data_IF_447612596495
#
_entry.id   IF_447612596495
#
_cell.length_a   1.000
_cell.length_b   1.000
_cell.length_c   1.000
_cell.angle_alpha   90.00
_cell.angle_beta   90.00
_cell.angle_gamma   90.00
#
_symmetry.space_group_name_H-M   'P 1'
#
loop_
_entity.id
_entity.type
_entity.pdbx_description
1 polymer ?
#
# COMPACT_ATOMS: atom_id res chain seq x y z
N UNK A 1 35.12 2.75 13.42
CA UNK A 1 33.33 3.34 13.85
C UNK A 1 33.35 4.59 13.14
N UNK A 2 32.96 4.78 11.66
CA UNK A 2 32.77 6.19 11.24
C UNK A 2 31.39 6.63 11.70
N UNK A 3 31.65 7.70 12.16
CA UNK A 3 30.76 8.77 12.48
C UNK A 3 29.56 8.95 11.10
N UNK A 4 27.91 8.48 11.36
CA UNK A 4 26.63 8.51 10.89
C UNK A 4 26.25 9.64 11.02
N UNK A 5 26.76 10.86 10.66
CA UNK A 5 25.69 12.13 10.59
C UNK A 5 24.90 12.43 9.56
N UNK A 6 23.47 11.95 9.55
CA UNK A 6 23.02 12.17 8.80
C UNK A 6 22.48 13.40 8.21
N UNK A 7 22.64 14.15 7.07
CA UNK A 7 22.50 15.40 7.13
C UNK A 7 21.13 15.40 6.31
N UNK A 8 20.18 16.54 6.70
CA UNK A 8 18.83 16.13 6.80
C UNK A 8 18.35 16.78 5.05
N UNK A 9 19.38 16.42 4.26
CA UNK A 9 18.61 16.63 3.04
C UNK A 9 19.10 15.64 1.91
N UNK A 10 19.00 14.12 2.37
CA UNK A 10 18.70 12.99 1.39
C UNK A 10 17.41 12.02 1.57
N UNK A 11 16.80 12.92 0.83
CA UNK A 11 15.19 12.33 0.51
C UNK A 11 15.46 11.17 -0.88
N UNK A 12 16.55 10.32 -0.62
CA UNK A 12 16.82 9.29 -1.82
C UNK A 12 15.25 8.39 -1.99
N UNK A 13 14.47 9.11 -3.12
CA UNK A 13 13.10 8.64 -3.60
C UNK A 13 13.60 6.89 -4.70
N UNK A 14 13.83 5.97 -3.95
CA UNK A 14 13.71 4.51 -5.07
C UNK A 14 12.88 4.74 -5.93
N UNK A 15 12.79 5.35 -7.24
CA UNK A 15 12.34 5.03 -8.08
C UNK A 15 12.35 3.80 -9.05
N UNK A 16 12.24 3.05 -9.14
CA UNK A 16 12.01 1.63 -9.67
C UNK A 16 11.18 2.29 -11.43
N UNK A 17 12.06 2.76 -11.71
CA UNK A 17 11.24 3.19 -13.72
C UNK A 17 11.70 2.09 -14.21
N UNK A 18 10.95 1.03 -15.08
CA UNK A 18 10.99 0.29 -15.49
C UNK A 18 9.86 0.93 -17.00
N UNK A 19 10.62 1.97 -17.13
CA UNK A 19 10.59 2.43 -18.67
C UNK A 19 10.55 1.94 -19.93
N UNK A 20 9.46 1.75 -20.57
CA UNK A 20 9.29 1.42 -22.09
C UNK A 20 8.95 2.82 -22.81
N UNK A 21 9.41 3.36 -23.60
CA UNK A 21 9.34 4.29 -23.92
C UNK A 21 8.60 4.18 -25.17
N UNK A 22 7.44 4.85 -25.71
CA UNK A 22 7.04 5.39 -26.59
C UNK A 22 5.16 4.91 -26.78
N UNK A 23 4.75 5.88 -26.01
CA UNK A 23 3.23 6.11 -25.70
C UNK A 23 2.95 7.78 -25.16
N UNK A 24 2.65 8.74 -26.48
CA UNK A 24 1.50 9.30 -26.08
C UNK A 24 0.36 8.94 -25.61
N UNK A 25 0.27 9.31 -24.62
CA UNK A 25 -1.06 8.18 -23.22
C UNK A 25 -1.50 9.35 -22.85
N UNK A 26 -2.51 10.22 -22.92
CA UNK A 26 -3.36 10.94 -21.62
C UNK A 26 -3.01 10.19 -20.38
N UNK A 27 -1.90 11.19 -18.93
CA UNK A 27 -1.59 10.71 -18.15
C UNK A 27 -2.96 9.74 -17.74
N UNK A 28 -2.45 8.30 -17.05
CA UNK A 28 -3.48 7.59 -15.94
C UNK A 28 -3.49 8.32 -14.86
N UNK A 29 -4.79 8.06 -13.88
CA UNK A 29 -4.60 8.31 -12.21
C UNK A 29 -3.42 8.33 -11.42
N UNK A 30 -3.52 8.43 -10.69
CA UNK A 30 -2.57 8.21 -8.91
C UNK A 30 -3.51 7.14 -8.28
N UNK A 31 -3.39 6.08 -7.96
CA UNK A 31 -3.82 5.69 -7.10
C UNK A 31 -3.21 5.67 -5.09
N UNK A 32 -3.84 6.76 -4.68
CA UNK A 32 -3.41 6.56 -3.32
C UNK A 32 -3.72 6.05 -2.27
N UNK A 33 -3.21 5.43 -1.42
CA UNK A 33 -3.33 4.03 -0.41
C UNK A 33 -3.16 4.47 0.75
N UNK A 34 -4.41 4.96 1.67
CA UNK A 34 -3.97 5.47 3.07
C UNK A 34 -4.18 4.32 3.92
N UNK A 35 -4.11 4.79 5.20
CA UNK A 35 -3.89 3.31 6.30
C UNK A 35 -5.48 3.38 6.96
N UNK A 36 -6.50 4.72 7.03
CA UNK A 36 -7.59 4.53 7.58
C UNK A 36 -8.64 5.13 6.69
N UNK A 37 -9.20 5.35 6.95
CA UNK A 37 -10.64 5.95 6.27
C UNK A 37 -10.76 7.23 6.42
N UNK A 38 -10.29 8.20 7.62
CA UNK A 38 -9.95 9.52 7.90
C UNK A 38 -9.28 10.25 7.32
N UNK A 39 -7.43 9.30 7.27
CA UNK A 39 -6.87 10.11 7.01
C UNK A 39 -6.88 9.95 4.97
N UNK A 40 -7.20 8.89 4.64
CA UNK A 40 -7.65 9.03 3.11
C UNK A 40 -8.93 10.15 2.67
N UNK A 41 -9.52 10.43 3.85
CA UNK A 41 -10.26 11.84 3.72
C UNK A 41 -9.27 13.38 3.87
N UNK A 42 -8.65 13.37 4.38
CA UNK A 42 -7.62 14.54 4.71
C UNK A 42 -7.01 14.74 3.46
N UNK A 43 -6.07 13.76 2.96
CA UNK A 43 -5.35 13.84 1.84
C UNK A 43 -6.29 14.12 0.54
N UNK A 44 -7.71 13.47 0.47
CA UNK A 44 -8.38 13.55 -0.69
C UNK A 44 -8.85 15.09 -0.93
N UNK A 45 -8.79 15.61 0.51
CA UNK A 45 -9.46 17.06 0.48
C UNK A 45 -8.42 18.05 0.02
N UNK A 46 -7.20 17.71 0.29
CA UNK A 46 -5.76 17.94 -0.41
C UNK A 46 -5.96 17.69 -2.18
N UNK A 47 -5.94 16.70 -2.45
CA UNK A 47 -5.56 16.48 -3.76
C UNK A 47 -6.93 16.74 -4.77
N UNK A 48 -7.73 17.47 -3.93
CA UNK A 48 -9.10 17.80 -4.56
C UNK A 48 -9.70 16.38 -5.25
N UNK A 49 -10.12 15.08 -4.87
CA UNK A 49 -10.60 14.19 -5.01
C UNK A 49 -12.25 13.94 -3.80
N UNK A 50 -12.91 14.35 -4.66
CA UNK A 50 -13.93 15.24 -4.16
C UNK A 50 -15.01 14.82 -4.56
N UNK A 51 -15.43 13.39 -5.34
CA UNK A 51 -16.17 12.78 -5.81
C UNK A 51 -16.24 11.16 -5.03
N UNK A 52 -17.51 10.99 -4.34
CA UNK A 52 -17.39 9.78 -4.40
C UNK A 52 -17.21 8.63 -4.59
N UNK A 53 -16.71 7.49 -4.48
CA UNK A 53 -16.82 5.86 -5.10
C UNK A 53 -17.28 4.81 -3.95
N UNK A 54 -17.27 3.74 -4.83
CA UNK A 54 -17.10 2.69 -3.97
C UNK A 54 -15.78 2.27 -3.17
N UNK A 55 -15.47 2.44 -1.75
CA UNK A 55 -14.70 2.36 -1.18
C UNK A 55 -13.27 3.23 -1.54
N UNK A 56 -13.42 4.58 -1.96
CA UNK A 56 -12.40 5.83 -2.23
C UNK A 56 -13.41 6.72 -2.93
N UNK A 57 -12.28 7.72 -3.10
CA UNK A 57 -12.47 8.98 -3.51
C UNK A 57 -11.63 9.78 -4.25
N UNK A 58 -12.34 9.84 -5.43
CA UNK A 58 -12.29 10.22 -7.30
C UNK A 58 -11.87 11.60 -7.05
N UNK A 59 -10.94 12.14 -8.11
CA UNK A 59 -10.57 13.59 -8.15
C UNK A 59 -10.29 13.51 -10.26
N UNK A 60 -9.56 13.92 -10.54
CA UNK A 60 -9.08 14.39 -11.71
C UNK A 60 -7.73 13.43 -12.14
N UNK A 61 -6.58 13.98 -11.37
CA UNK A 61 -5.47 13.10 -11.11
C UNK A 61 -4.96 12.08 -10.32
N UNK A 62 -6.34 12.14 -9.50
CA UNK A 62 -5.94 11.04 -8.26
C UNK A 62 -7.01 10.04 -7.82
N UNK A 63 -6.83 8.84 -7.54
CA UNK A 63 -8.01 8.15 -6.53
C UNK A 63 -7.69 7.80 -5.53
N UNK A 64 -7.77 8.10 -4.42
CA UNK A 64 -7.53 7.82 -2.56
C UNK A 64 -8.88 6.87 -2.32
N UNK A 65 -7.67 6.11 -1.93
CA UNK A 65 -8.72 4.49 -1.28
C UNK A 65 -7.87 4.18 0.24
N UNK A 66 -8.55 2.98 0.97
CA UNK A 66 -7.71 3.24 2.19
C UNK A 66 -7.83 1.72 2.84
N UNK A 67 -7.13 1.47 3.09
CA UNK A 67 -7.33 0.03 3.93
C UNK A 67 -8.09 0.65 5.18
N UNK A 68 -7.92 -0.53 6.26
CA UNK A 68 -8.62 -0.37 7.67
C UNK A 68 -7.96 -1.17 8.69
N UNK A 69 -6.85 -0.83 8.74
CA UNK A 69 -5.60 -1.57 9.05
C UNK A 69 -5.22 -2.51 8.54
N UNK A 70 -5.14 -4.16 8.89
CA UNK A 70 -4.66 -5.22 7.81
C UNK A 70 -6.16 -5.64 7.25
N UNK A 71 -5.90 -5.75 6.02
CA UNK A 71 -6.49 -6.41 5.13
C UNK A 71 -5.86 -8.23 4.79
N UNK A 72 -4.79 -8.28 5.02
CA UNK A 72 -4.20 -9.29 4.31
C UNK A 72 -2.93 -9.80 5.64
N UNK A 73 -2.95 -11.31 6.09
CA UNK A 73 -2.51 -11.86 6.83
C UNK A 73 -1.29 -12.81 6.65
N UNK A 74 -0.29 -13.05 7.18
CA UNK A 74 0.43 -14.59 6.26
C UNK A 74 -0.47 -15.74 6.82
N UNK A 75 -0.63 -16.73 6.00
CA UNK A 75 -1.35 -17.85 6.41
C UNK A 75 -0.90 -18.61 8.14
N UNK A 76 -1.56 -19.27 8.05
CA UNK A 76 -1.63 -20.13 9.85
C UNK A 76 -0.62 -21.21 9.50
N UNK A 77 0.14 -21.66 10.48
CA UNK A 77 0.67 -23.12 10.33
C UNK A 77 -0.33 -23.76 9.45
N UNK A 78 -1.57 -23.93 9.81
CA UNK A 78 -2.45 -25.33 9.44
C UNK A 78 -2.77 -24.92 8.04
N UNK A 79 -2.55 -23.80 7.05
CA UNK A 79 -2.93 -23.62 5.99
C UNK A 79 -1.68 -23.93 5.21
N UNK A 80 -0.29 -24.52 5.78
CA UNK A 80 0.75 -25.15 5.25
C UNK A 80 0.55 -26.84 5.13
N UNK A 81 0.33 -27.37 6.13
CA UNK A 81 -0.34 -28.71 6.19
C UNK A 81 -1.18 -28.99 7.82
N UNK A 82 -1.79 -29.96 7.56
CA UNK A 82 -2.57 -30.10 8.71
C UNK A 82 -2.23 -30.43 9.69
N UNK A 83 -0.93 -31.22 9.53
CA UNK A 83 -0.41 -32.00 10.83
C UNK A 83 0.20 -30.19 12.08
N UNK A 84 -0.26 -29.38 11.57
CA UNK A 84 0.42 -28.14 12.23
C UNK A 84 -0.70 -27.43 12.85
N UNK A 85 -1.80 -28.10 13.02
CA UNK A 85 -3.02 -27.73 13.77
C UNK A 85 -3.04 -27.62 14.93
N UNK A 86 -2.33 -28.96 15.48
CA UNK A 86 -2.18 -29.47 17.16
C UNK A 86 -0.78 -29.00 17.46
N UNK A 87 -0.10 -27.91 17.94
CA UNK A 87 1.08 -27.63 18.41
C UNK A 87 1.86 -28.90 18.59
N UNK A 88 2.76 -29.28 18.42
CA UNK A 88 4.08 -30.50 18.61
C UNK A 88 4.86 -29.97 18.63
N UNK A 89 5.84 -30.73 19.79
CA UNK A 89 7.65 -30.50 19.30
C UNK A 89 8.28 -31.51 18.57
N UNK A 90 7.40 -32.52 18.17
CA UNK A 90 7.65 -33.07 16.66
C UNK A 90 7.54 -32.34 15.32
N UNK A 91 6.84 -31.45 15.25
CA UNK A 91 6.81 -30.91 14.66
C UNK A 91 7.02 -29.41 14.40
N UNK A 92 7.87 -29.15 14.65
CA UNK A 92 8.99 -27.60 15.13
C UNK A 92 10.23 -28.44 14.67
N UNK A 93 11.03 -27.04 13.80
CA UNK A 93 10.43 -26.24 13.92
C UNK A 93 10.03 -25.97 12.36
N UNK A 94 8.42 -24.90 12.32
CA UNK A 94 7.89 -25.01 11.11
C UNK A 94 8.69 -24.38 9.99
N UNK A 95 8.91 -24.44 9.11
CA UNK A 95 10.03 -23.91 7.80
C UNK A 95 9.20 -24.02 6.82
N UNK A 96 7.92 -23.27 6.02
CA UNK A 96 7.66 -23.34 5.13
C UNK A 96 8.87 -22.57 3.62
N UNK A 97 8.88 -23.25 2.64
CA UNK A 97 9.36 -22.98 1.45
C UNK A 97 9.04 -21.30 1.21
N UNK A 98 8.20 -20.87 1.22
CA UNK A 98 7.65 -19.62 0.81
C UNK A 98 6.54 -19.30 1.62
N UNK A 99 6.56 -18.02 2.45
CA UNK A 99 4.87 -17.55 3.14
C UNK A 99 4.10 -17.14 1.83
N UNK A 100 3.28 -17.59 2.34
CA UNK A 100 1.48 -17.54 2.20
C UNK A 100 0.70 -15.94 2.42
N UNK A 101 0.67 -15.23 2.00
CA UNK A 101 -0.47 -14.64 2.21
C UNK A 101 -2.14 -14.87 2.26
N UNK A 102 -2.85 -14.58 3.15
CA UNK A 102 -3.73 -14.91 3.41
C UNK A 102 -5.07 -13.19 3.53
N UNK A 103 -6.09 -13.39 2.75
CA UNK A 103 -7.30 -12.18 3.10
C UNK A 103 -7.67 -12.53 4.74
N UNK A 104 -7.86 -11.22 5.01
CA UNK A 104 -8.96 -10.69 6.57
C UNK A 104 -9.80 -10.99 5.54
N UNK A 105 -11.02 -12.40 6.14
CA UNK A 105 -12.22 -12.31 6.00
C UNK A 105 -13.35 -10.98 6.17
N UNK A 106 -13.13 -10.66 6.97
CA UNK A 106 -13.70 -8.77 8.25
C UNK A 106 -13.25 -7.85 7.00
N UNK A 107 -12.64 -7.79 6.57
CA UNK A 107 -12.15 -6.73 5.69
C UNK A 107 -11.79 -7.02 3.93
N UNK A 108 -12.45 -8.01 3.51
CA UNK A 108 -12.46 -8.56 2.35
C UNK A 108 -13.10 -8.01 0.94
N UNK A 109 -14.15 -7.35 1.56
CA UNK A 109 -14.57 -6.38 0.74
C UNK A 109 -14.19 -4.97 0.22
N UNK A 110 -12.94 -4.50 1.35
CA UNK A 110 -12.27 -3.56 0.78
C UNK A 110 -11.11 -3.71 0.09
N UNK A 111 -10.47 -5.00 0.61
CA UNK A 111 -9.44 -5.62 -0.10
C UNK A 111 -9.90 -5.98 -1.82
N UNK A 112 -11.43 -5.81 -2.03
CA UNK A 112 -11.33 -6.36 -3.38
C UNK A 112 -11.31 -5.14 -4.39
N UNK A 113 -11.50 -3.89 -3.29
CA UNK A 113 -11.93 -2.63 -4.13
C UNK A 113 -10.69 -1.79 -4.35
N UNK A 114 -9.42 -2.60 -3.56
CA UNK A 114 -8.21 -2.07 -4.26
C UNK A 114 -7.70 -2.81 -5.15
N UNK A 115 -7.97 -4.23 -5.18
CA UNK A 115 -7.75 -4.84 -5.92
C UNK A 115 -7.95 -4.57 -7.34
N UNK A 116 -8.75 -4.38 -7.24
CA UNK A 116 -9.66 -3.43 -8.72
C UNK A 116 -9.10 -2.23 -8.88
N UNK A 117 -8.52 -1.20 -8.35
CA UNK A 117 -8.12 -0.23 -8.68
C UNK A 117 -6.65 -0.18 -9.06
N UNK A 118 -5.92 -1.07 -8.62
CA UNK A 118 -4.40 -1.64 -8.28
C UNK A 118 -4.19 -2.09 -9.38
N UNK A 119 -5.47 -2.76 -10.21
CA UNK A 119 -4.90 -3.04 -11.59
C UNK A 119 -6.16 -2.58 -12.18
N UNK A 120 -6.36 -1.68 -12.19
CA UNK A 120 -7.71 -0.87 -13.49
C UNK A 120 -6.54 -0.15 -14.34
N UNK A 121 -7.09 -0.07 -15.72
CA UNK A 121 -6.08 0.39 -16.64
C UNK A 121 -6.00 1.98 -15.99
N UNK A 122 -7.01 2.61 -15.54
CA UNK A 122 -7.54 3.94 -15.46
C UNK A 122 -6.06 4.50 -14.68
N UNK A 123 -5.24 3.55 -13.67
CA UNK A 123 -4.40 3.65 -12.74
C UNK A 123 -2.84 3.80 -13.37
N UNK A 124 -1.86 4.88 -13.45
CA UNK A 124 -0.46 4.74 -14.25
C UNK A 124 0.61 4.18 -12.84
N UNK A 125 0.50 5.17 -11.13
CA UNK A 125 1.03 4.50 -10.53
C UNK A 125 0.45 4.32 -9.14
N UNK A 126 1.39 4.34 -8.21
CA UNK A 126 0.44 4.31 -6.58
C UNK A 126 1.39 5.16 -5.80
N UNK A 127 0.74 5.38 -5.04
CA UNK A 127 1.04 6.00 -3.22
C UNK A 127 0.91 5.20 -2.38
N UNK A 128 1.82 4.81 -1.98
CA UNK A 128 1.81 4.39 -0.49
C UNK A 128 1.77 5.35 0.84
N UNK A 129 0.38 6.03 1.26
CA UNK A 129 0.13 6.72 2.00
C UNK A 129 -0.46 6.06 3.73
N UNK A 130 0.19 4.45 4.24
CA UNK A 130 0.10 4.22 5.26
C UNK A 130 0.93 4.86 6.20
N UNK A 131 0.79 4.35 7.69
CA UNK A 131 2.06 5.49 8.24
C UNK A 131 2.97 5.12 8.29
N UNK A 132 3.76 5.91 8.04
CA UNK A 132 5.72 5.93 8.37
C UNK A 132 6.21 5.18 9.12
N UNK A 133 5.71 3.96 9.36
CA UNK A 133 6.47 3.29 10.11
C UNK A 133 6.52 1.63 9.56
N UNK A 134 7.49 0.64 10.10
CA UNK A 134 7.41 -0.78 9.78
C UNK A 134 6.03 -1.55 9.76
N UNK A 135 4.84 -0.82 10.10
CA UNK A 135 3.34 -1.73 10.57
C UNK A 135 2.64 -1.17 9.29
N UNK A 136 2.62 -0.08 8.85
CA UNK A 136 2.45 0.91 7.71
C UNK A 136 2.79 0.55 6.43
N UNK A 137 4.13 0.27 6.51
CA UNK A 137 4.55 -0.37 5.12
C UNK A 137 4.36 -1.89 5.01
N UNK A 138 4.45 -2.95 6.02
CA UNK A 138 3.70 -3.99 5.80
C UNK A 138 2.34 -4.19 5.39
N UNK A 139 1.48 -3.67 6.09
CA UNK A 139 0.16 -3.37 5.09
C UNK A 139 0.44 -3.22 4.01
N UNK A 140 0.69 -1.57 3.42
CA UNK A 140 1.06 -1.67 1.87
C UNK A 140 1.60 -2.89 1.30
N UNK A 141 2.79 -3.57 1.29
CA UNK A 141 3.66 -4.42 0.89
C UNK A 141 2.78 -6.09 0.54
N UNK A 142 2.08 -6.13 1.99
CA UNK A 142 0.85 -7.16 1.77
C UNK A 142 -0.15 -7.09 0.86
N UNK A 143 -0.84 -5.64 0.96
CA UNK A 143 -2.23 -5.80 -0.21
C UNK A 143 -1.39 -5.49 -1.08
N UNK A 144 -0.07 -4.81 -1.89
CA UNK A 144 0.24 -4.91 -3.25
C UNK A 144 0.73 -6.67 -3.74
N UNK A 145 1.27 -7.11 -2.64
CA UNK A 145 1.72 -8.55 -2.97
C UNK A 145 0.79 -9.58 -3.33
N UNK A 146 -0.47 -9.55 -2.57
CA UNK A 146 -1.61 -10.14 -2.83
C UNK A 146 -2.58 -9.97 -4.41
N UNK A 147 -2.58 -8.79 -4.54
CA UNK A 147 -3.21 -8.51 -5.70
C UNK A 147 -2.27 -8.42 -7.06
N UNK A 148 -1.46 -8.51 -6.55
CA UNK A 148 -0.34 -9.05 -7.64
C UNK A 148 -0.03 -7.96 -8.52
N UNK A 149 -0.21 -6.34 -8.41
CA UNK A 149 0.00 -5.56 -8.85
C UNK A 149 1.37 -5.28 -9.25
N UNK A 150 1.80 -4.84 -10.44
CA UNK A 150 3.22 -4.72 -10.84
C UNK A 150 3.47 -2.90 -11.58
N UNK A 151 2.61 -2.48 -10.93
CA UNK A 151 2.43 -0.78 -11.19
C UNK A 151 3.33 0.02 -10.41
N UNK A 152 4.38 0.97 -10.80
CA UNK A 152 5.40 1.49 -9.99
C UNK A 152 4.26 2.00 -9.24
N UNK A 153 5.32 2.31 -7.50
CA UNK A 153 4.53 2.77 -6.37
C UNK A 153 6.25 4.07 -6.29
N UNK A 154 5.46 5.07 -5.47
CA UNK A 154 5.88 6.08 -4.60
C UNK A 154 5.29 6.16 -3.07
N UNK A 155 5.92 6.32 -1.99
CA UNK A 155 6.07 6.18 -0.31
C UNK A 155 5.78 7.94 -0.13
N UNK A 156 4.59 8.21 0.12
CA UNK A 156 4.17 9.38 0.91
C UNK A 156 5.08 8.84 2.06
N UNK A 157 5.97 10.58 2.64
CA UNK A 157 6.85 10.20 3.60
C UNK A 157 6.54 11.28 4.52
N UNK A 158 5.73 11.48 5.31
CA UNK A 158 5.12 12.94 6.65
C UNK A 158 5.25 12.16 7.55
N UNK A 159 5.15 13.21 8.69
CA UNK A 159 5.09 12.92 9.72
C UNK A 159 3.74 13.51 10.56
N UNK A 160 2.84 14.44 10.10
CA UNK A 160 1.78 14.91 10.53
C UNK A 160 0.92 15.13 9.10
N UNK A 161 -0.24 15.27 9.42
CA UNK A 161 -1.05 14.67 8.37
C UNK A 161 -2.21 16.06 8.63
N UNK A 162 -1.33 17.56 8.70
CA UNK A 162 -1.71 18.47 8.60
C UNK A 162 -2.38 18.46 6.92
N UNK A 163 -2.74 19.96 6.62
CA UNK A 163 -2.63 20.54 5.17
C UNK A 163 -1.57 20.85 4.60
N UNK A 164 -0.60 21.52 5.16
CA UNK A 164 0.81 22.06 4.65
C UNK A 164 1.66 20.63 4.62
N UNK A 165 1.53 19.91 5.65
CA UNK A 165 2.33 18.81 5.11
C UNK A 165 2.08 17.37 4.56
N UNK A 166 0.54 17.56 4.47
CA UNK A 166 0.13 16.84 2.59
C UNK A 166 0.67 17.79 1.97
N UNK A 167 0.11 18.66 1.36
CA UNK A 167 0.96 19.26 0.40
C UNK A 167 2.33 18.89 -0.10
N UNK A 168 3.35 19.22 1.33
CA UNK A 168 4.72 18.97 0.84
C UNK A 168 4.88 18.05 0.30
N UNK A 169 4.54 17.09 0.79
CA UNK A 169 4.53 15.37 0.71
C UNK A 169 4.39 15.14 -0.36
N UNK A 170 3.50 15.48 -1.49
CA UNK A 170 2.74 16.29 -2.80
C UNK A 170 3.51 16.75 -3.90
N UNK A 171 4.49 17.52 -3.38
CA UNK A 171 5.11 18.49 -4.59
C UNK A 171 6.40 17.68 -4.85
#
# INVERSE_FOLDING_TARGET
IPDLSIQKEDVIIYICVNYEEGRNLEMGKILVIAEKPSVARDIAKVLKANQKGDGCLIGDKYVVSWAVGHLVTLAEPEDYDEKYKKWNFSTLPILPDEMKLKAITQTRSQLKILHKWMNSVEIDSLICATDSGREGELIFRYIYEITKCKKPFERLWISSMTEEAIKEGFA
#
